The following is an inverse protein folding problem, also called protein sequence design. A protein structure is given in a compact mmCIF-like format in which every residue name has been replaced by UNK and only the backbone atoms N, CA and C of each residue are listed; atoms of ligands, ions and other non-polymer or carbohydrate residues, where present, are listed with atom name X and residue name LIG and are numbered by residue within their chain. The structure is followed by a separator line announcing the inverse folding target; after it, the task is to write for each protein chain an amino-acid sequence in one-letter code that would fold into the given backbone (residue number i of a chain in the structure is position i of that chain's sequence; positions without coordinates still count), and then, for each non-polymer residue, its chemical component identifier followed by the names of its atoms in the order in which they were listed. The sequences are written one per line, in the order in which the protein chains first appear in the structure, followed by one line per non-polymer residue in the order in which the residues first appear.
data_IF_107542443018
#
_entry.id   IF_107542443018
#
_cell.length_a   1.000
_cell.length_b   1.000
_cell.length_c   1.000
_cell.angle_alpha   90.00
_cell.angle_beta   90.00
_cell.angle_gamma   90.00
#
_symmetry.space_group_name_H-M   'P 1'
#
loop_
_entity.id
_entity.type
_entity.pdbx_description
1 polymer ?
#
# COMPACT_ATOMS: atom_id res chain seq x y z
N UNK A 1 -1.78 -13.95 16.72
CA UNK A 1 -2.65 -14.32 15.74
C UNK A 1 -2.15 -13.52 14.45
N UNK A 2 -2.23 -13.82 13.37
CA UNK A 2 -1.35 -13.01 12.25
C UNK A 2 -2.14 -12.30 11.20
N UNK A 3 -2.06 -10.98 11.23
CA UNK A 3 -2.70 -9.85 10.92
C UNK A 3 -2.11 -9.84 9.34
N UNK A 4 -2.65 -9.98 8.48
CA UNK A 4 -2.72 -9.33 6.90
C UNK A 4 -3.26 -8.32 6.57
N UNK A 5 -2.85 -6.96 6.03
CA UNK A 5 -3.37 -6.17 5.16
C UNK A 5 -3.49 -6.08 3.64
N UNK A 6 -4.67 -6.01 2.97
CA UNK A 6 -4.62 -5.92 1.70
C UNK A 6 -5.09 -4.35 1.66
N UNK A 7 -4.57 -3.79 0.77
CA UNK A 7 -4.60 -2.08 -0.05
C UNK A 7 -5.31 -2.45 -1.46
N UNK A 8 -6.45 -2.17 -1.91
CA UNK A 8 -6.48 -1.79 -3.21
C UNK A 8 -6.00 -0.51 -3.26
N UNK A 9 -5.31 -0.18 -4.21
CA UNK A 9 -4.81 1.26 -4.77
C UNK A 9 -4.73 1.50 -6.13
N UNK A 10 -4.89 3.09 -6.88
CA UNK A 10 -5.35 3.44 -7.56
C UNK A 10 -4.89 5.09 -7.67
N UNK A 11 -4.21 5.71 -8.45
CA UNK A 11 -3.35 6.95 -8.59
C UNK A 11 -3.24 7.33 -7.00
N UNK A 12 -2.78 6.65 -5.91
CA UNK A 12 -2.14 6.88 -4.37
C UNK A 12 -0.52 7.21 -4.01
N UNK A 13 -0.39 8.03 -5.54
CA UNK A 13 1.47 8.17 -5.63
C UNK A 13 2.10 8.88 -4.39
N UNK A 14 0.93 10.18 -4.19
CA UNK A 14 1.57 11.06 -3.01
C UNK A 14 1.23 10.06 -1.47
N UNK A 15 0.34 9.46 -1.34
CA UNK A 15 -0.20 8.96 0.47
C UNK A 15 0.37 7.51 0.17
N UNK A 16 0.36 6.76 -0.54
CA UNK A 16 0.64 4.83 -0.58
C UNK A 16 1.96 4.59 0.68
N UNK A 17 2.69 5.41 0.57
CA UNK A 17 3.95 5.06 0.99
C UNK A 17 3.50 5.42 3.00
N UNK A 18 3.32 6.89 3.09
CA UNK A 18 3.04 7.27 4.27
C UNK A 18 1.72 6.43 4.68
N UNK A 19 0.84 5.75 4.19
CA UNK A 19 -0.13 4.94 4.45
C UNK A 19 0.16 3.28 5.02
N UNK A 20 1.44 2.95 3.89
CA UNK A 20 2.08 1.74 4.07
C UNK A 20 2.88 1.78 5.51
N UNK A 21 3.55 2.80 5.56
CA UNK A 21 4.84 3.32 6.74
C UNK A 21 3.78 3.24 8.25
N UNK A 22 2.63 3.83 8.23
CA UNK A 22 1.72 4.01 9.40
C UNK A 22 1.90 2.20 9.93
N UNK A 23 0.64 1.48 8.81
CA UNK A 23 0.77 -0.13 8.46
C UNK A 23 1.20 -0.86 9.16
N UNK A 24 2.99 -0.89 9.16
CA UNK A 24 4.18 -1.26 9.49
C UNK A 24 4.04 -1.24 10.62
N UNK A 25 3.74 -0.27 11.70
CA UNK A 25 3.24 -0.47 12.95
C UNK A 25 2.44 -1.53 13.65
N UNK A 26 2.25 -2.31 12.80
CA UNK A 26 0.39 -3.27 13.21
C UNK A 26 1.10 -4.33 12.48
N UNK A 27 1.59 -4.35 11.43
CA UNK A 27 2.23 -5.95 10.85
C UNK A 27 2.96 -5.73 9.76
N UNK A 28 3.99 -6.66 9.02
CA UNK A 28 4.83 -6.59 8.27
C UNK A 28 4.37 -7.15 7.03
N UNK A 29 2.94 -7.62 7.18
CA UNK A 29 2.36 -8.59 6.04
C UNK A 29 1.68 -7.54 5.65
N UNK A 30 1.85 -6.54 4.41
CA UNK A 30 1.08 -5.71 3.68
C UNK A 30 1.09 -6.15 2.48
N UNK A 31 0.00 -6.65 1.35
CA UNK A 31 0.08 -6.47 0.37
C UNK A 31 -0.91 -5.65 -0.64
N UNK A 32 -0.29 -4.69 -1.40
CA UNK A 32 -1.24 -3.76 -2.56
C UNK A 32 -0.88 -3.98 -4.07
N UNK A 33 -2.17 -3.81 -3.56
CA UNK A 33 -2.92 -4.46 -5.43
C UNK A 33 -3.03 -3.19 -6.28
N UNK A 34 -2.26 -3.11 -6.91
CA UNK A 34 -2.69 -2.00 -7.96
C UNK A 34 -3.28 -1.95 -8.85
N UNK A 35 -4.51 -1.38 -9.43
CA UNK A 35 -5.69 -1.06 -10.21
C UNK A 35 -5.45 -0.38 -11.10
N UNK A 36 -4.31 -0.85 -11.81
CA UNK A 36 -4.31 -0.28 -13.11
C UNK A 36 -4.02 1.27 -12.93
N UNK A 37 -3.06 1.89 -11.73
CA UNK A 37 -2.60 2.91 -11.94
C UNK A 37 -2.13 3.80 -13.06
N UNK A 38 -2.12 5.03 -13.24
CA UNK A 38 -1.46 6.09 -14.62
C UNK A 38 -0.15 6.71 -13.86
N UNK A 39 -0.16 6.69 -13.00
CA UNK A 39 1.17 7.37 -11.90
C UNK A 39 2.22 6.32 -11.10
N UNK A 40 2.50 6.74 -10.48
CA UNK A 40 3.75 5.67 -9.95
C UNK A 40 3.76 5.19 -8.70
N UNK A 41 2.34 4.70 -8.39
CA UNK A 41 1.90 4.41 -7.19
C UNK A 41 2.04 2.66 -7.50
N UNK A 42 2.31 1.97 -8.11
CA UNK A 42 3.16 1.07 -7.80
C UNK A 42 4.71 0.60 -7.83
N UNK A 43 5.09 1.72 -7.94
CA UNK A 43 6.48 2.19 -7.98
C UNK A 43 6.59 2.26 -6.57
N UNK A 44 6.00 2.98 -5.49
CA UNK A 44 6.22 3.26 -4.26
C UNK A 44 5.46 2.28 -3.16
N UNK A 45 4.62 1.63 -3.73
CA UNK A 45 4.18 0.83 -2.72
C UNK A 45 4.87 -0.58 -2.86
#
# INVERSE_FOLDING_TARGET
MKITIGIPAYNEEKNIASIITKLKKITDSIIVCDDGSSDMTSDIS
#
